data_IF_606935359782
#
_entry.id   IF_606935359782
#
_cell.length_a   1.000
_cell.length_b   1.000
_cell.length_c   1.000
_cell.angle_alpha   90.00
_cell.angle_beta   90.00
_cell.angle_gamma   90.00
#
_symmetry.space_group_name_H-M   'P 1'
#
loop_
_entity.id
_entity.type
_entity.pdbx_description
1 polymer ?
#
# COMPACT_ATOMS: atom_id res chain seq x y z
N UNK A 1 -48.45 -37.56 46.28
CA UNK A 1 -48.54 -36.77 45.46
C UNK A 1 -47.02 -36.64 44.99
N UNK A 2 -46.66 -37.24 43.76
CA UNK A 2 -45.44 -36.96 43.27
C UNK A 2 -45.55 -35.96 42.14
N UNK A 3 -44.54 -35.12 42.64
CA UNK A 3 -44.75 -34.16 41.17
C UNK A 3 -43.18 -34.38 40.34
N UNK A 4 -43.96 -34.15 39.09
CA UNK A 4 -42.46 -34.70 38.08
C UNK A 4 -42.34 -33.30 37.59
N UNK A 5 -40.73 -33.13 37.54
CA UNK A 5 -39.90 -31.96 36.90
C UNK A 5 -39.49 -31.98 35.79
N UNK A 6 -40.06 -31.34 35.10
CA UNK A 6 -39.93 -31.31 33.42
C UNK A 6 -38.76 -30.04 33.07
N UNK A 7 -37.39 -31.26 32.66
CA UNK A 7 -36.74 -30.32 32.13
C UNK A 7 -36.83 -29.56 30.48
N UNK A 8 -36.84 -28.92 30.08
CA UNK A 8 -36.98 -27.81 29.53
C UNK A 8 -35.38 -27.80 28.86
N UNK A 9 -34.72 -28.37 27.43
CA UNK A 9 -33.96 -28.09 26.82
C UNK A 9 -33.50 -27.04 25.88
N UNK A 10 -33.09 -26.18 26.45
CA UNK A 10 -33.20 -25.16 25.24
C UNK A 10 -31.62 -24.94 24.42
N UNK A 11 -31.81 -24.94 23.26
CA UNK A 11 -31.06 -24.73 22.07
C UNK A 11 -30.57 -23.42 21.98
N UNK A 12 -29.24 -23.41 22.55
CA UNK A 12 -28.43 -22.33 22.60
C UNK A 12 -27.66 -22.11 20.99
N UNK A 13 -28.34 -21.57 20.46
CA UNK A 13 -27.75 -21.42 18.82
C UNK A 13 -26.38 -19.98 18.56
N UNK A 14 -25.29 -20.64 18.62
CA UNK A 14 -24.16 -19.83 18.80
C UNK A 14 -23.97 -19.24 17.36
N UNK A 15 -23.86 -18.03 17.75
CA UNK A 15 -24.22 -17.26 16.05
C UNK A 15 -22.78 -16.89 15.99
N UNK A 16 -21.52 -18.25 15.26
CA UNK A 16 -20.53 -17.84 15.16
C UNK A 16 -19.68 -16.60 13.93
N UNK A 17 -19.40 -15.41 14.42
CA UNK A 17 -18.86 -14.50 13.49
C UNK A 17 -17.78 -15.32 12.85
N UNK A 18 -17.97 -15.12 11.71
CA UNK A 18 -17.00 -15.46 10.81
C UNK A 18 -15.96 -14.17 10.99
N UNK A 19 -14.79 -14.47 11.98
CA UNK A 19 -13.97 -13.38 11.83
C UNK A 19 -13.11 -13.42 10.47
N UNK A 20 -12.94 -12.83 9.41
CA UNK A 20 -12.31 -12.81 8.05
C UNK A 20 -11.23 -12.68 8.42
N UNK A 21 -9.87 -13.03 8.16
CA UNK A 21 -8.61 -12.98 8.64
C UNK A 21 -8.07 -11.48 7.65
N UNK A 22 -8.28 -10.15 8.15
CA UNK A 22 -8.13 -9.29 7.59
C UNK A 22 -6.28 -8.32 8.20
N UNK A 23 -5.65 -7.83 7.39
CA UNK A 23 -4.49 -7.12 7.53
C UNK A 23 -5.21 -5.76 8.25
N UNK A 24 -4.49 -5.52 9.67
CA UNK A 24 -4.63 -3.90 9.81
C UNK A 24 -3.45 -3.17 10.01
N UNK A 25 -3.92 -2.02 10.18
CA UNK A 25 -3.04 -1.08 10.47
C UNK A 25 -3.04 -1.07 12.18
N UNK A 26 -1.63 -0.83 12.79
CA UNK A 26 -1.49 -0.73 13.74
C UNK A 26 -0.25 0.26 13.96
N UNK A 27 -0.39 1.03 14.53
CA UNK A 27 0.53 2.60 14.30
C UNK A 27 1.58 2.16 16.02
N UNK A 28 2.63 1.80 15.54
CA UNK A 28 3.84 1.62 16.40
C UNK A 28 4.67 3.07 17.03
N UNK A 29 4.81 3.93 15.42
CA UNK A 29 5.62 5.30 16.39
C UNK A 29 4.24 6.14 15.25
N UNK A 30 3.47 7.19 16.24
CA UNK A 30 2.79 8.09 15.67
C UNK A 30 4.07 9.49 15.50
N UNK A 31 3.23 10.24 14.70
CA UNK A 31 4.01 12.27 15.06
C UNK A 31 3.04 12.74 15.67
N UNK A 32 3.36 13.07 17.32
CA UNK A 32 2.79 13.94 17.69
C UNK A 32 2.35 15.35 17.62
N UNK A 33 3.61 16.19 16.54
CA UNK A 33 3.75 17.21 16.10
C UNK A 33 2.85 17.04 14.74
N UNK A 34 2.24 15.94 14.35
CA UNK A 34 2.14 16.34 13.19
C UNK A 34 0.51 17.41 13.70
N UNK A 35 0.29 17.66 12.12
CA UNK A 35 -0.85 19.00 12.46
C UNK A 35 -2.51 18.29 12.74
N UNK A 36 -2.68 19.06 14.20
CA UNK A 36 -3.71 18.91 14.38
C UNK A 36 -5.14 18.84 13.53
N UNK A 37 -6.38 18.26 13.66
CA UNK A 37 -7.60 18.60 12.57
C UNK A 37 -8.49 17.42 13.32
N UNK A 38 -9.76 18.78 12.93
CA UNK A 38 -10.82 18.07 13.38
C UNK A 38 -11.64 17.16 12.33
N UNK A 39 -12.20 16.29 12.82
CA UNK A 39 -12.61 15.30 11.77
C UNK A 39 -14.05 14.40 12.69
N UNK A 40 -15.03 15.42 12.38
CA UNK A 40 -16.57 15.51 13.03
C UNK A 40 -17.19 13.87 12.86
N UNK A 41 -18.05 12.84 13.63
CA UNK A 41 -18.69 11.84 13.15
C UNK A 41 -19.30 12.61 12.06
N UNK A 42 -20.07 11.93 11.02
CA UNK A 42 -20.85 12.37 9.46
C UNK A 42 -21.89 12.00 9.95
N UNK A 43 -23.16 12.79 9.86
CA UNK A 43 -24.69 12.70 10.36
C UNK A 43 -25.17 11.81 9.53
N UNK A 44 -25.71 10.45 10.13
CA UNK A 44 -26.51 9.82 9.17
C UNK A 44 -27.81 9.99 9.61
N UNK A 45 -28.55 10.56 8.12
CA UNK A 45 -29.98 11.02 7.86
C UNK A 45 -30.83 10.00 7.76
N UNK A 46 -30.64 8.70 7.88
CA UNK A 46 -31.77 7.72 7.68
C UNK A 46 -31.72 6.97 9.30
N UNK A 47 -32.97 6.08 8.94
CA UNK A 47 -33.11 5.49 10.55
C UNK A 47 -31.64 4.54 10.76
N UNK A 48 -32.00 4.64 12.30
CA UNK A 48 -30.89 3.11 12.67
C UNK A 48 -29.64 3.44 12.94
N UNK A 49 -28.89 3.07 13.56
CA UNK A 49 -27.19 3.12 12.97
C UNK A 49 -27.07 3.40 11.28
N UNK A 50 -25.93 4.00 11.47
CA UNK A 50 -24.96 4.58 9.79
C UNK A 50 -24.76 2.55 9.37
N UNK A 51 -24.59 2.60 8.27
CA UNK A 51 -23.98 1.49 7.56
C UNK A 51 -22.17 1.72 7.74
N UNK A 52 -21.24 2.48 8.20
CA UNK A 52 -20.08 2.84 7.60
C UNK A 52 -20.03 3.83 8.45
N UNK A 53 -18.83 4.11 9.20
CA UNK A 53 -18.69 5.23 10.21
C UNK A 53 -17.89 6.24 9.25
N UNK A 54 -18.19 6.94 8.71
CA UNK A 54 -17.45 7.56 7.22
C UNK A 54 -16.41 8.87 8.02
N UNK A 55 -16.46 9.54 9.10
CA UNK A 55 -15.72 10.57 9.80
C UNK A 55 -14.72 9.81 10.33
N UNK A 56 -14.69 8.15 10.95
CA UNK A 56 -13.83 7.38 11.52
C UNK A 56 -12.84 6.86 10.92
N UNK A 57 -13.31 7.05 9.11
CA UNK A 57 -12.51 6.24 8.03
C UNK A 57 -11.32 7.52 7.57
N UNK A 58 -12.58 8.97 7.06
CA UNK A 58 -11.12 9.67 7.31
C UNK A 58 -10.17 9.91 7.91
N UNK A 59 -10.77 10.39 9.41
CA UNK A 59 -9.61 10.30 10.64
C UNK A 59 -8.63 9.23 10.63
N UNK A 60 -8.84 8.37 10.20
CA UNK A 60 -7.75 6.94 10.19
C UNK A 60 -7.43 7.16 9.49
N UNK A 61 -7.55 7.56 7.65
CA UNK A 61 -6.54 8.02 6.74
C UNK A 61 -5.60 8.91 7.15
N UNK A 62 -5.81 10.24 7.47
CA UNK A 62 -5.26 11.28 7.43
C UNK A 62 -4.17 11.11 8.38
N UNK A 63 -4.63 10.02 9.76
CA UNK A 63 -3.77 9.64 10.67
C UNK A 63 -2.90 8.99 10.05
N UNK A 64 -3.15 7.49 9.55
CA UNK A 64 -2.09 6.91 8.55
C UNK A 64 -1.60 7.43 7.81
N UNK A 65 -1.57 8.75 7.62
CA UNK A 65 -0.46 9.39 6.30
C UNK A 65 0.41 9.76 7.44
N UNK A 66 0.87 10.26 8.59
CA UNK A 66 1.72 10.41 9.82
C UNK A 66 1.76 12.29 9.48
N UNK A 67 0.64 12.96 8.39
CA UNK A 67 0.78 14.28 8.53
C UNK A 67 -0.20 15.07 9.56
N UNK A 68 -1.06 14.31 10.39
CA UNK A 68 -2.29 14.93 10.90
C UNK A 68 -2.34 13.83 12.54
N UNK A 69 -2.59 15.01 13.04
CA UNK A 69 -3.29 14.30 14.32
C UNK A 69 -4.47 14.65 15.08
N UNK A 70 -5.43 14.01 14.26
CA UNK A 70 -6.71 13.87 13.90
C UNK A 70 -7.01 13.99 15.90
N UNK A 71 -8.41 14.72 16.24
CA UNK A 71 -8.57 14.79 17.38
C UNK A 71 -9.31 13.98 17.95
N UNK A 72 -9.74 13.21 19.42
CA UNK A 72 -10.04 12.33 19.67
C UNK A 72 -12.04 12.56 19.56
N UNK A 73 -12.86 12.08 19.58
CA UNK A 73 -14.10 12.74 19.39
C UNK A 73 -14.39 12.70 20.80
N UNK A 74 -14.08 12.38 22.54
CA UNK A 74 -14.40 12.41 23.31
C UNK A 74 -14.09 14.13 23.48
N UNK A 75 -12.69 14.63 22.75
CA UNK A 75 -12.17 15.73 23.02
C UNK A 75 -12.29 16.80 22.55
N UNK A 76 -13.77 16.51 21.53
CA UNK A 76 -13.88 17.45 20.70
C UNK A 76 -15.12 18.63 20.95
N UNK A 77 -14.57 19.86 21.01
CA UNK A 77 -15.48 21.26 21.58
C UNK A 77 -17.42 20.87 21.27
N UNK A 78 -17.41 20.53 19.54
CA UNK A 78 -18.55 20.22 19.60
C UNK A 78 -18.39 19.29 18.16
N UNK A 79 -19.55 18.82 18.09
CA UNK A 79 -19.85 17.90 16.86
C UNK A 79 -21.34 18.50 15.93
N UNK A 80 -20.38 19.72 14.74
CA UNK A 80 -21.71 20.29 13.93
C UNK A 80 -21.43 19.48 12.73
N UNK A 81 -23.00 19.34 12.51
CA UNK A 81 -23.54 18.28 11.05
C UNK A 81 -23.54 19.16 9.43
N UNK A 82 -22.59 19.92 10.02
CA UNK A 82 -23.22 21.24 8.55
C UNK A 82 -21.91 22.30 8.82
N UNK A 83 -21.04 22.93 7.65
CA UNK A 83 -20.30 23.79 7.77
C UNK A 83 -20.83 25.13 8.94
N UNK A 84 -22.00 25.62 8.74
CA UNK A 84 -22.59 26.72 9.40
C UNK A 84 -22.71 26.87 10.96
N UNK A 85 -22.42 24.89 11.18
CA UNK A 85 -22.48 24.82 12.80
C UNK A 85 -21.57 24.49 13.47
N UNK A 86 -20.41 24.85 12.56
CA UNK A 86 -19.49 25.26 13.14
C UNK A 86 -19.00 26.25 13.83
N UNK A 87 -18.26 26.32 14.63
CA UNK A 87 -17.92 27.67 15.18
C UNK A 87 -16.49 27.41 15.58
N UNK A 88 -15.78 28.50 14.99
CA UNK A 88 -14.47 28.43 14.38
C UNK A 88 -13.39 28.28 16.01
N UNK A 89 -13.85 29.69 16.51
CA UNK A 89 -13.16 29.89 17.77
C UNK A 89 -12.77 29.30 18.36
N UNK A 90 -13.54 27.50 18.66
CA UNK A 90 -13.99 26.79 19.97
C UNK A 90 -13.06 26.11 19.25
N UNK A 91 -12.65 25.55 17.65
CA UNK A 91 -11.65 24.60 17.54
C UNK A 91 -10.07 25.35 16.98
N UNK A 92 -10.33 26.83 17.22
CA UNK A 92 -8.86 27.32 17.14
C UNK A 92 -8.20 27.56 18.59
N UNK A 93 -9.10 27.77 19.36
CA UNK A 93 -8.30 27.56 21.45
C UNK A 93 -8.17 26.12 20.79
N UNK A 94 -7.87 25.25 20.65
CA UNK A 94 -7.61 23.47 20.58
C UNK A 94 -6.29 23.68 19.75
N UNK A 95 -5.70 24.56 18.83
CA UNK A 95 -4.75 24.90 17.56
C UNK A 95 -5.46 24.15 16.24
N UNK A 96 -6.69 23.85 16.22
CA UNK A 96 -7.07 23.36 14.78
C UNK A 96 -7.55 24.74 14.08
N UNK A 97 -6.80 24.57 13.02
CA UNK A 97 -7.11 25.25 11.87
C UNK A 97 -8.00 24.69 10.85
N UNK A 98 -8.46 23.46 10.39
CA UNK A 98 -9.34 22.86 9.90
C UNK A 98 -10.07 22.41 10.96
N UNK A 99 -11.61 22.05 9.86
CA UNK A 99 -12.35 20.85 10.61
C UNK A 99 -13.30 20.19 8.87
N UNK A 100 -13.28 19.30 9.38
CA UNK A 100 -14.28 17.77 8.39
C UNK A 100 -15.37 17.58 9.23
N UNK A 101 -16.70 18.41 8.47
CA UNK A 101 -17.74 17.49 8.27
C UNK A 101 -18.56 17.02 7.84
N UNK A 102 -19.36 16.15 7.62
CA UNK A 102 -19.93 15.55 6.85
C UNK A 102 -21.32 14.95 7.07
N UNK A 103 -22.38 14.20 5.79
CA UNK A 103 -23.36 13.98 5.97
C UNK A 103 -23.60 12.73 5.53
N UNK A 104 -23.82 11.81 5.88
CA UNK A 104 -24.72 10.11 5.30
C UNK A 104 -26.46 9.83 5.17
N UNK A 105 -26.73 10.07 3.60
CA UNK A 105 -28.04 9.93 3.09
C UNK A 105 -28.66 8.82 2.30
N UNK A 106 -29.14 8.02 3.09
CA UNK A 106 -29.72 7.15 1.75
C UNK A 106 -30.91 7.43 0.99
N UNK A 107 -30.52 6.83 -0.53
CA UNK A 107 -31.92 7.03 -1.58
C UNK A 107 -32.36 6.07 -1.72
N UNK A 108 -33.62 6.40 -1.87
CA UNK A 108 -34.61 5.84 -2.67
C UNK A 108 -34.31 4.33 -3.42
N UNK A 109 -33.30 4.45 -4.47
CA UNK A 109 -33.05 3.34 -4.71
C UNK A 109 -31.94 2.15 -4.28
N UNK A 110 -31.81 2.46 -2.87
CA UNK A 110 -30.59 1.57 -2.36
C UNK A 110 -29.68 1.75 -1.98
N UNK A 111 -28.98 3.29 -2.94
CA UNK A 111 -27.35 4.03 -2.93
C UNK A 111 -27.93 5.02 -1.66
N UNK A 112 -26.11 5.98 -1.36
CA UNK A 112 -25.76 6.20 -0.53
C UNK A 112 -25.40 7.65 -1.22
N UNK A 113 -26.03 8.97 -0.64
CA UNK A 113 -24.91 10.01 -0.66
C UNK A 113 -24.46 10.45 0.35
N UNK A 114 -23.02 10.31 0.38
CA UNK A 114 -21.95 11.01 1.31
C UNK A 114 -21.58 11.94 1.02
N UNK A 115 -21.60 12.84 1.67
CA UNK A 115 -21.15 14.38 1.29
C UNK A 115 -19.88 14.76 2.50
N UNK A 116 -19.19 15.90 2.39
CA UNK A 116 -17.83 16.64 3.35
C UNK A 116 -18.47 17.75 3.01
N UNK A 117 -17.71 18.47 3.65
CA UNK A 117 -17.10 19.77 4.22
C UNK A 117 -16.21 19.94 5.07
N UNK A 118 -15.05 20.61 3.84
CA UNK A 118 -14.21 20.80 4.84
C UNK A 118 -13.85 22.56 5.23
N UNK A 119 -13.84 22.95 6.55
CA UNK A 119 -13.89 24.28 6.96
C UNK A 119 -12.70 24.76 7.62
N UNK A 120 -12.33 26.03 7.19
CA UNK A 120 -11.31 26.66 7.72
C UNK A 120 -11.59 27.18 8.99
N UNK A 121 -11.12 27.25 10.58
CA UNK A 121 -10.74 27.17 11.95
C UNK A 121 -10.15 28.34 12.21
N UNK A 122 -9.35 29.21 10.98
CA UNK A 122 -8.13 30.34 11.52
C UNK A 122 -8.43 31.50 10.75
N UNK A 123 -7.63 31.38 9.41
CA UNK A 123 -7.26 32.29 8.54
C UNK A 123 -8.59 32.95 7.80
N UNK A 124 -9.51 32.28 7.29
CA UNK A 124 -10.27 32.56 6.73
C UNK A 124 -11.91 31.74 7.62
N UNK A 125 -11.83 32.08 9.08
CA UNK A 125 -12.33 31.06 9.66
C UNK A 125 -14.42 31.36 9.19
N UNK A 126 -14.80 29.88 8.91
CA UNK A 126 -15.91 29.63 8.84
C UNK A 126 -16.23 29.33 7.03
N UNK A 127 -15.03 29.31 6.39
CA UNK A 127 -15.23 29.68 5.09
C UNK A 127 -15.25 27.98 4.62
N UNK A 128 -15.61 27.91 3.41
CA UNK A 128 -15.42 26.06 3.09
C UNK A 128 -14.65 26.02 2.09
N UNK A 129 -13.11 25.37 3.03
CA UNK A 129 -12.00 25.09 1.73
C UNK A 129 -12.03 24.36 0.44
N UNK A 130 -12.99 23.03 0.76
CA UNK A 130 -12.82 22.29 0.04
C UNK A 130 -14.61 21.69 0.38
N UNK A 131 -15.63 20.71 -0.52
CA UNK A 131 -16.27 20.16 -0.61
C UNK A 131 -16.79 19.26 -1.85
N UNK A 132 -17.66 18.01 -1.37
CA UNK A 132 -18.05 17.33 -2.41
C UNK A 132 -19.14 16.55 -1.87
N UNK A 133 -20.20 15.67 -2.81
CA UNK A 133 -20.55 14.23 -2.66
C UNK A 133 -20.78 13.25 -3.60
N UNK A 134 -20.72 12.14 -2.86
CA UNK A 134 -20.80 11.21 -3.61
C UNK A 134 -21.78 9.98 -3.64
N UNK A 135 -22.12 9.84 -4.85
CA UNK A 135 -23.29 9.20 -4.99
C UNK A 135 -22.76 7.35 -5.27
N UNK A 136 -22.97 6.07 -3.92
CA UNK A 136 -22.43 5.18 -3.96
C UNK A 136 -23.35 3.90 -3.42
N UNK A 137 -22.97 2.87 -3.81
CA UNK A 137 -23.79 1.75 -3.34
C UNK A 137 -23.12 1.11 -2.07
N UNK A 138 -23.34 0.15 -1.06
CA UNK A 138 -23.43 -0.02 0.04
C UNK A 138 -21.48 -0.54 -0.22
N UNK A 139 -21.43 -1.03 -0.97
CA UNK A 139 -20.00 -2.03 -0.90
C UNK A 139 -18.71 -0.78 -1.24
N UNK A 140 -19.43 0.34 -1.41
CA UNK A 140 -18.27 1.31 -1.85
C UNK A 140 -18.29 2.81 -0.96
N UNK A 141 -19.14 2.43 0.26
CA UNK A 141 -18.57 3.59 1.36
C UNK A 141 -17.35 3.82 2.02
N UNK A 142 -17.18 3.12 2.06
CA UNK A 142 -15.31 2.81 2.26
C UNK A 142 -14.61 4.14 1.49
N UNK A 143 -14.66 3.79 -0.38
CA UNK A 143 -14.01 4.49 -1.11
C UNK A 143 -14.47 5.79 -1.18
N UNK A 144 -15.74 6.02 -0.85
CA UNK A 144 -16.41 7.15 -0.85
C UNK A 144 -15.78 8.28 0.61
N UNK A 145 -15.69 7.34 1.62
CA UNK A 145 -14.62 7.97 2.39
C UNK A 145 -13.24 8.16 2.40
N UNK A 146 -12.54 7.49 1.61
CA UNK A 146 -11.10 7.68 1.09
C UNK A 146 -11.30 8.78 0.26
N UNK A 147 -12.42 8.85 -0.52
CA UNK A 147 -12.43 9.94 -1.65
C UNK A 147 -12.06 11.56 -0.74
N UNK A 148 -13.21 11.41 -0.24
CA UNK A 148 -13.29 12.58 0.88
C UNK A 148 -11.68 13.06 1.77
N UNK A 149 -10.90 11.70 2.18
CA UNK A 149 -9.65 11.45 2.92
C UNK A 149 -8.48 12.58 1.59
N UNK A 150 -8.70 11.68 0.62
CA UNK A 150 -7.81 12.11 -0.46
C UNK A 150 -7.68 14.04 -0.94
N UNK A 151 -9.32 14.10 -0.98
CA UNK A 151 -9.68 15.72 -1.01
C UNK A 151 -9.18 16.88 -0.04
N UNK A 152 -9.35 16.21 1.29
CA UNK A 152 -9.07 16.78 2.26
C UNK A 152 -7.44 16.74 2.72
N UNK A 153 -6.75 16.07 2.18
CA UNK A 153 -5.61 15.72 2.45
C UNK A 153 -4.66 16.47 0.95
N UNK A 154 -4.91 16.69 -0.09
CA UNK A 154 -4.50 17.01 -1.16
C UNK A 154 -4.93 19.00 -0.80
N UNK A 155 -5.71 19.11 -0.35
CA UNK A 155 -6.02 20.66 -0.29
C UNK A 155 -5.67 21.05 0.64
N UNK A 156 -5.18 20.52 2.10
CA UNK A 156 -4.31 20.95 3.28
C UNK A 156 -2.93 21.02 3.12
N UNK A 157 -2.05 20.24 2.06
CA UNK A 157 -0.91 19.57 2.01
C UNK A 157 -0.38 19.87 0.60
N UNK A 158 -1.10 20.24 -0.45
CA UNK A 158 -1.09 19.83 -1.48
C UNK A 158 -0.08 18.96 -2.51
N UNK A 159 -0.54 17.69 -1.40
CA UNK A 159 -0.16 16.52 -2.15
C UNK A 159 -1.27 15.19 -2.12
N UNK A 160 -1.22 14.50 -3.24
CA UNK A 160 -2.12 14.32 -3.53
C UNK A 160 -2.24 13.08 -2.94
N UNK A 161 -3.68 12.73 -2.71
CA UNK A 161 -4.03 11.29 -1.30
C UNK A 161 -3.78 10.16 -2.01
N UNK A 162 -3.41 8.87 -1.05
CA UNK A 162 -2.98 7.80 -1.80
C UNK A 162 -4.43 7.24 -0.89
N UNK A 163 -5.59 7.54 -0.68
CA UNK A 163 -6.19 6.35 0.29
C UNK A 163 -6.93 5.25 -0.28
N UNK A 164 -7.70 5.88 -2.08
CA UNK A 164 -8.22 4.91 -2.32
C UNK A 164 -7.21 3.33 -3.24
N UNK A 165 -5.77 3.55 -2.55
CA UNK A 165 -5.31 2.56 -3.44
C UNK A 165 -5.18 1.27 -2.80
N UNK A 166 -4.69 0.35 -3.14
CA UNK A 166 -4.62 -1.51 -2.91
C UNK A 166 -3.42 -1.37 -2.88
N UNK A 167 -3.01 -2.87 -1.66
CA UNK A 167 -1.51 -3.54 -1.66
C UNK A 167 -2.08 -4.49 -1.95
N UNK A 168 -0.84 -5.56 -2.76
CA UNK A 168 -0.59 -6.91 -2.98
C UNK A 168 0.24 -7.16 -1.84
N UNK A 169 -0.09 -8.66 -1.66
CA UNK A 169 1.12 -9.25 -0.72
C UNK A 169 0.62 -11.00 -1.02
N UNK A 170 2.03 -11.11 -0.17
CA UNK A 170 1.66 -12.78 -0.30
C UNK A 170 1.63 -13.17 1.25
N UNK A 171 0.85 -14.45 1.64
CA UNK A 171 0.25 -15.00 2.81
C UNK A 171 0.59 -16.07 2.50
N UNK A 172 1.71 -16.73 3.84
CA UNK A 172 2.22 -18.26 3.95
C UNK A 172 1.22 -18.75 5.07
N UNK A 173 -0.30 -19.36 4.59
CA UNK A 173 -0.96 -19.80 5.85
C UNK A 173 -0.45 -21.08 5.89
N UNK A 174 -1.31 -21.60 7.73
CA UNK A 174 -0.83 -22.48 8.14
C UNK A 174 -1.32 -23.86 7.24
N UNK A 175 -0.69 -24.42 6.78
CA UNK A 175 -1.23 -25.79 6.22
C UNK A 175 -2.54 -25.53 4.81
N UNK A 176 -2.38 -27.20 4.45
CA UNK A 176 -3.42 -26.78 3.40
C UNK A 176 -2.54 -26.90 2.23
N UNK A 177 -3.94 -27.70 1.60
CA UNK A 177 -2.83 -27.60 -0.21
C UNK A 177 -2.69 -27.05 -1.01
N UNK A 178 -2.97 -25.91 -0.47
CA UNK A 178 -2.56 -24.36 -1.31
C UNK A 178 -2.28 -23.40 -0.06
N UNK A 179 -0.92 -23.94 0.62
CA UNK A 179 -0.35 -23.12 1.50
C UNK A 179 -0.17 -21.47 1.00
N UNK A 180 0.42 -20.81 -0.24
CA UNK A 180 0.57 -19.50 -0.65
C UNK A 180 -0.34 -18.70 -1.63
N UNK A 181 -0.63 -18.01 -1.04
CA UNK A 181 -1.98 -16.96 -1.84
C UNK A 181 -1.25 -15.82 -1.97
N UNK A 182 -1.55 -15.13 -3.11
CA UNK A 182 -1.21 -13.66 -3.70
C UNK A 182 -3.01 -13.13 -3.04
N UNK A 183 -2.66 -11.63 -2.20
CA UNK A 183 -3.90 -11.53 -1.93
C UNK A 183 -3.78 -9.75 -2.32
N UNK A 184 -4.95 -9.15 -2.52
CA UNK A 184 -5.07 -7.59 -2.61
C UNK A 184 -6.12 -7.26 -1.63
N UNK A 185 -6.06 -6.05 -1.31
CA UNK A 185 -6.63 -5.43 -0.42
C UNK A 185 -6.81 -3.67 -0.56
N UNK A 186 -7.88 -2.98 0.36
CA UNK A 186 -7.23 -1.41 0.37
C UNK A 186 -5.83 -1.66 1.23
N UNK A 187 -5.36 -0.33 0.98
CA UNK A 187 -4.10 -0.11 1.63
C UNK A 187 -4.04 -0.37 3.37
N UNK A 188 -5.95 -0.10 3.98
CA UNK A 188 -5.67 -0.16 4.83
C UNK A 188 -6.09 -1.58 5.70
N UNK A 189 -6.30 -2.36 4.80
CA UNK A 189 -6.28 -3.52 4.90
C UNK A 189 -7.60 -4.64 4.60
N UNK A 190 -8.64 -3.77 4.67
CA UNK A 190 -10.39 -3.66 4.37
C UNK A 190 -10.41 -4.40 2.95
N UNK A 191 -11.35 -5.00 2.20
CA UNK A 191 -11.69 -5.53 0.77
C UNK A 191 -10.86 -6.02 0.62
N UNK A 192 -10.58 -7.36 1.33
CA UNK A 192 -8.92 -8.22 0.90
C UNK A 192 -9.78 -9.47 -0.14
N UNK A 193 -9.49 -9.69 -1.00
CA UNK A 193 -9.73 -11.10 -1.80
C UNK A 193 -7.94 -11.40 -2.21
N UNK A 194 -8.71 -13.10 -2.44
CA UNK A 194 -7.32 -13.52 -2.93
C UNK A 194 -7.28 -14.12 -4.72
N UNK A 195 -6.44 -13.52 -5.30
CA UNK A 195 -5.76 -12.94 -6.60
C UNK A 195 -5.50 -14.58 -7.33
N UNK A 196 -4.60 -15.22 -6.28
CA UNK A 196 -4.28 -16.50 -6.85
C UNK A 196 -3.76 -17.67 -5.41
N UNK A 197 -3.95 -18.66 -5.52
CA UNK A 197 -3.93 -19.82 -4.49
C UNK A 197 -2.74 -21.08 -4.99
N UNK A 198 -1.87 -21.07 -4.13
CA UNK A 198 -0.65 -22.18 -5.12
C UNK A 198 -0.56 -22.77 -3.51
N UNK A 199 -0.22 -23.96 -4.00
CA UNK A 199 0.94 -25.41 -3.27
C UNK A 199 2.58 -24.67 -3.20
N UNK A 200 2.81 -24.13 -3.91
CA UNK A 200 4.40 -23.73 -4.48
C UNK A 200 4.58 -21.87 -4.18
N UNK A 201 5.50 -21.51 -4.00
CA UNK A 201 5.89 -20.46 -3.23
C UNK A 201 5.52 -19.44 -4.73
N UNK A 202 4.85 -17.92 -3.72
CA UNK A 202 4.79 -16.95 -4.96
C UNK A 202 5.47 -16.04 -4.53
N UNK A 203 5.95 -15.19 -6.02
CA UNK A 203 6.84 -13.98 -5.26
C UNK A 203 6.56 -12.87 -6.00
N UNK A 204 7.08 -11.83 -5.41
CA UNK A 204 7.08 -10.58 -6.45
C UNK A 204 6.19 -9.68 -6.88
N UNK A 205 4.66 -9.61 -6.15
CA UNK A 205 3.60 -9.29 -7.21
C UNK A 205 4.27 -7.79 -7.39
N UNK A 206 4.00 -7.31 -8.63
CA UNK A 206 4.05 -5.71 -9.68
C UNK A 206 2.71 -5.58 -9.92
N UNK A 207 2.37 -4.21 -9.79
CA UNK A 207 1.41 -3.68 -10.54
C UNK A 207 1.12 -2.97 -11.50
N UNK A 208 0.55 -3.60 -12.78
CA UNK A 208 0.47 -2.42 -14.17
C UNK A 208 0.18 -0.72 -13.47
N UNK A 209 0.54 0.29 -14.01
CA UNK A 209 0.31 1.71 -14.08
C UNK A 209 -1.31 1.85 -13.76
N UNK A 210 -2.10 1.18 -14.33
CA UNK A 210 -3.82 1.16 -14.33
C UNK A 210 -4.56 0.52 -13.53
N UNK A 211 -3.66 -0.69 -12.51
CA UNK A 211 -4.24 -0.98 -11.39
C UNK A 211 -4.70 -2.41 -11.72
N UNK A 212 -4.92 -2.31 -12.90
CA UNK A 212 -5.79 -3.82 -13.59
C UNK A 212 -4.98 -5.05 -13.81
N UNK A 213 -4.13 -5.41 -13.42
CA UNK A 213 -3.02 -6.25 -13.67
C UNK A 213 -2.07 -6.80 -12.24
N UNK A 214 -1.92 -7.73 -12.54
CA UNK A 214 -0.33 -7.79 -11.64
C UNK A 214 0.66 -8.71 -11.89
N UNK A 215 1.40 -8.72 -11.87
CA UNK A 215 2.37 -9.29 -12.65
C UNK A 215 3.49 -10.25 -11.48
N UNK A 216 3.30 -11.40 -11.23
CA UNK A 216 4.12 -12.33 -10.21
C UNK A 216 4.29 -13.39 -10.61
N UNK A 217 5.33 -13.92 -10.15
CA UNK A 217 5.96 -15.26 -9.71
C UNK A 217 5.70 -16.43 -9.34
N UNK A 218 5.75 -17.58 -9.92
CA UNK A 218 4.79 -18.73 -9.22
C UNK A 218 6.08 -19.84 -9.73
N UNK A 219 5.99 -21.07 -9.00
CA UNK A 219 6.57 -22.42 -8.76
C UNK A 219 5.88 -23.74 -9.07
N UNK A 220 4.35 -23.64 -9.19
CA UNK A 220 3.46 -24.51 -9.22
C UNK A 220 4.36 -25.58 -10.58
N UNK A 221 5.01 -24.91 -11.46
CA UNK A 221 5.52 -26.10 -12.89
C UNK A 221 6.79 -26.79 -11.87
N UNK A 222 7.08 -26.30 -10.79
CA UNK A 222 8.05 -27.12 -10.42
C UNK A 222 9.24 -26.57 -10.49
N UNK A 223 9.41 -25.28 -11.33
CA UNK A 223 10.18 -24.10 -11.35
C UNK A 223 9.71 -22.80 -11.70
N UNK A 224 10.28 -21.73 -11.25
CA UNK A 224 9.64 -20.06 -11.88
C UNK A 224 9.54 -20.40 -13.34
N UNK A 225 8.02 -19.25 -13.04
CA UNK A 225 7.75 -19.26 -14.05
C UNK A 225 7.13 -17.37 -13.69
N UNK A 226 7.12 -16.86 -14.49
CA UNK A 226 6.37 -15.23 -14.64
C UNK A 226 5.34 -15.43 -15.31
N UNK A 227 4.47 -14.77 -14.84
CA UNK A 227 3.11 -14.48 -14.96
C UNK A 227 2.70 -12.98 -14.90
N UNK A 228 1.08 -12.58 -15.63
CA UNK A 228 0.31 -11.70 -15.57
C UNK A 228 -1.15 -11.90 -15.09
N UNK A 229 -1.64 -11.60 -14.41
CA UNK A 229 -2.77 -11.86 -14.02
C UNK A 229 -3.84 -10.44 -13.78
N UNK A 230 -4.90 -10.49 -14.90
CA UNK A 230 -5.73 -9.67 -14.84
C UNK A 230 -6.83 -9.97 -13.78
N UNK A 231 -6.90 -9.08 -12.84
CA UNK A 231 -7.49 -8.76 -11.38
C UNK A 231 -9.50 -8.78 -12.08
N UNK A 232 -9.93 -8.37 -13.17
CA UNK A 232 -11.42 -8.14 -12.95
C UNK A 232 -11.87 -9.92 -13.43
N UNK A 233 -11.18 -10.65 -14.11
CA UNK A 233 -11.42 -11.81 -14.55
C UNK A 233 -10.52 -13.21 -14.33
N UNK A 234 -9.73 -12.79 -14.07
CA UNK A 234 -8.64 -13.88 -13.67
C UNK A 234 -7.46 -14.35 -14.47
N UNK A 235 -7.68 -13.84 -15.95
CA UNK A 235 -7.27 -14.19 -16.72
C UNK A 235 -5.54 -14.27 -16.88
N UNK A 236 -4.85 -15.53 -16.93
CA UNK A 236 -3.71 -15.05 -17.18
C UNK A 236 -2.84 -14.91 -18.40
N UNK A 237 -1.41 -14.74 -18.57
CA UNK A 237 -0.93 -14.52 -19.59
C UNK A 237 0.84 -14.69 -18.95
N UNK A 238 0.97 -16.04 -19.51
CA UNK A 238 2.51 -16.50 -19.71
C UNK A 238 3.65 -15.67 -20.25
N UNK A 239 4.60 -14.94 -19.42
CA UNK A 239 5.93 -13.97 -20.18
C UNK A 239 6.76 -14.85 -20.01
N UNK A 240 7.12 -15.61 -19.42
CA UNK A 240 8.80 -16.54 -19.47
C UNK A 240 8.45 -17.44 -18.21
N UNK A 241 9.25 -18.54 -18.76
CA UNK A 241 9.61 -19.57 -18.35
C UNK A 241 10.59 -20.15 -18.85
N UNK A 242 11.43 -19.79 -18.67
CA UNK A 242 12.92 -20.63 -19.44
C UNK A 242 13.51 -21.73 -18.31
N UNK A 243 14.77 -21.96 -18.48
CA UNK A 243 15.01 -22.72 -17.63
C UNK A 243 16.05 -21.91 -16.63
N UNK A 244 16.16 -21.82 -15.24
CA UNK A 244 16.33 -21.29 -14.04
C UNK A 244 14.93 -20.23 -13.80
N UNK A 245 15.57 -19.51 -13.38
CA UNK A 245 14.84 -18.32 -13.03
C UNK A 245 14.41 -17.44 -13.46
N UNK A 246 13.33 -17.34 -13.61
CA UNK A 246 12.23 -16.03 -14.25
C UNK A 246 11.60 -15.40 -12.79
N UNK A 247 12.44 -13.61 -12.69
CA UNK A 247 11.25 -13.18 -11.81
C UNK A 247 11.90 -11.53 -11.68
N UNK A 248 11.40 -11.26 -10.72
CA UNK A 248 11.55 -9.95 -10.17
C UNK A 248 10.73 -8.88 -11.33
N UNK A 249 9.54 -8.76 -11.50
CA UNK A 249 8.64 -7.99 -12.54
C UNK A 249 8.59 -6.70 -12.15
N UNK A 250 8.68 -5.13 -13.04
CA UNK A 250 8.54 -4.07 -13.08
C UNK A 250 7.23 -4.01 -13.78
N UNK A 251 6.44 -3.20 -14.32
CA UNK A 251 5.66 -2.48 -15.28
C UNK A 251 6.55 -1.21 -15.27
N UNK A 252 6.74 -0.67 -16.51
CA UNK A 252 6.96 0.99 -16.89
C UNK A 252 5.81 1.89 -16.42
N UNK A 253 6.23 3.01 -15.97
CA UNK A 253 4.95 4.04 -15.64
C UNK A 253 3.81 4.25 -16.97
N UNK A 254 4.33 3.76 -17.98
CA UNK A 254 3.73 4.57 -19.79
C UNK A 254 2.63 3.40 -19.70
N UNK A 255 2.84 2.01 -19.10
CA UNK A 255 2.03 0.68 -19.28
C UNK A 255 2.83 0.17 -20.64
N UNK A 256 3.70 0.22 -20.86
CA UNK A 256 4.06 0.00 -22.58
C UNK A 256 4.99 -1.40 -22.42
N UNK A 257 5.42 -1.10 -21.10
CA UNK A 257 6.74 -2.58 -21.08
C UNK A 257 6.73 -3.14 -19.66
N UNK A 258 7.19 -4.61 -19.38
CA UNK A 258 7.70 -5.34 -19.01
C UNK A 258 8.88 -5.22 -18.19
N UNK A 259 9.57 -5.01 -17.40
CA UNK A 259 11.06 -5.37 -17.04
C UNK A 259 11.13 -6.21 -15.86
N UNK A 260 12.01 -7.22 -16.12
CA UNK A 260 12.34 -8.67 -15.48
C UNK A 260 13.93 -9.20 -15.68
N UNK A 261 14.24 -9.70 -14.79
CA UNK A 261 15.39 -11.20 -14.84
C UNK A 261 15.08 -12.29 -15.06
N UNK A 262 16.24 -12.70 -16.18
CA UNK A 262 16.55 -14.14 -15.91
C UNK A 262 17.61 -14.57 -15.76
N UNK A 263 17.66 -15.76 -15.33
CA UNK A 263 19.17 -16.38 -15.44
C UNK A 263 19.62 -17.55 -16.72
N UNK A 264 18.79 -17.71 -18.17
CA UNK A 264 18.92 -18.91 -18.75
C UNK A 264 20.21 -18.73 -19.34
N UNK A 265 21.18 -17.66 -19.30
CA UNK A 265 22.44 -17.28 -20.00
C UNK A 265 23.81 -18.05 -18.49
N UNK A 266 23.63 -18.32 -17.61
CA UNK A 266 23.99 -18.27 -16.44
C UNK A 266 24.43 -18.05 -15.46
N UNK A 267 23.98 -16.44 -15.23
CA UNK A 267 23.76 -15.34 -14.42
C UNK A 267 22.35 -14.62 -14.84
N UNK A 268 22.09 -13.91 -13.80
CA UNK A 268 20.62 -13.18 -13.77
C UNK A 268 21.11 -11.97 -14.88
N UNK A 269 20.10 -11.33 -15.37
CA UNK A 269 20.61 -10.71 -17.07
C UNK A 269 19.11 -9.81 -16.58
N UNK A 270 18.86 -8.43 -17.42
CA UNK A 270 17.63 -7.80 -17.35
C UNK A 270 17.59 -7.86 -18.49
N UNK A 271 15.71 -8.37 -18.61
CA UNK A 271 15.43 -8.36 -20.08
C UNK A 271 13.52 -7.40 -19.85
N UNK A 272 13.15 -6.57 -20.91
CA UNK A 272 12.05 -6.19 -21.49
C UNK A 272 11.19 -6.67 -22.16
N UNK A 273 10.01 -6.87 -22.27
CA UNK A 273 9.14 -7.17 -22.87
C UNK A 273 7.95 -5.72 -23.49
N UNK A 274 8.34 -5.66 -24.75
CA UNK A 274 6.46 -4.92 -24.72
C UNK A 274 5.43 -6.04 -24.69
N UNK A 275 4.53 -4.65 -24.18
CA UNK A 275 3.09 -5.82 -24.00
C UNK A 275 1.87 -6.00 -24.86
N UNK A 276 2.58 -5.19 -25.58
CA UNK A 276 1.63 -5.14 -26.82
C UNK A 276 2.05 -6.32 -27.84
N UNK A 277 3.27 -6.18 -28.26
CA UNK A 277 3.62 -7.29 -29.27
C UNK A 277 3.75 -8.90 -28.72
N UNK A 278 4.16 -8.95 -27.47
CA UNK A 278 5.62 -9.79 -26.80
C UNK A 278 6.64 -9.87 -26.83
N UNK A 279 7.21 -8.71 -27.56
CA UNK A 279 8.51 -8.94 -28.13
C UNK A 279 9.58 -8.90 -26.72
N UNK A 280 10.19 -9.99 -26.29
CA UNK A 280 10.95 -9.63 -25.41
C UNK A 280 12.72 -9.18 -25.98
N UNK A 281 13.57 -8.19 -25.09
CA UNK A 281 14.62 -7.60 -25.64
C UNK A 281 15.42 -7.77 -24.36
N UNK A 282 16.95 -7.94 -24.52
CA UNK A 282 17.88 -8.54 -23.36
C UNK A 282 18.34 -6.62 -23.00
N UNK A 283 18.51 -6.43 -21.93
CA UNK A 283 19.24 -4.99 -21.74
C UNK A 283 20.40 -4.90 -21.29
N UNK A 284 20.70 -6.02 -20.52
CA UNK A 284 22.23 -6.51 -20.06
C UNK A 284 22.64 -7.92 -20.55
N UNK A 285 23.73 -8.20 -20.30
CA UNK A 285 24.20 -9.58 -20.81
C UNK A 285 25.75 -9.41 -20.34
N UNK A 286 26.30 -8.34 -19.06
CA UNK A 286 27.10 -9.57 -18.40
C UNK A 286 27.30 -10.37 -18.09
N UNK A 287 28.36 -10.87 -17.16
CA UNK A 287 28.95 -11.70 -16.12
C UNK A 287 28.23 -11.59 -15.13
N UNK A 288 27.95 -10.55 -14.37
CA UNK A 288 27.65 -10.22 -13.23
C UNK A 288 25.36 -10.79 -13.50
N UNK A 289 25.55 -10.69 -11.89
CA UNK A 289 23.89 -11.21 -11.68
C UNK A 289 23.16 -9.40 -11.83
N UNK A 290 22.53 -9.54 -12.65
CA UNK A 290 21.65 -8.35 -12.68
C UNK A 290 20.36 -8.47 -12.36
N UNK A 291 19.70 -7.79 -11.24
CA UNK A 291 18.06 -8.34 -11.46
C UNK A 291 17.78 -6.82 -10.32
N UNK A 292 16.37 -7.65 -9.85
CA UNK A 292 15.15 -6.21 -9.46
C UNK A 292 14.97 -4.82 -10.06
N UNK A 293 14.48 -4.96 -11.20
CA UNK A 293 14.42 -3.47 -11.93
C UNK A 293 13.46 -2.72 -11.57
N UNK A 294 13.65 -1.52 -10.74
CA UNK A 294 12.41 -0.64 -11.04
C UNK A 294 12.72 0.80 -11.92
N UNK A 295 11.31 0.86 -12.57
CA UNK A 295 11.22 2.08 -13.73
C UNK A 295 11.61 3.46 -13.06
N UNK A 296 12.17 4.50 -13.94
CA UNK A 296 12.52 5.62 -14.00
C UNK A 296 10.99 6.00 -14.27
N UNK A 297 10.43 7.13 -13.71
CA UNK A 297 9.46 7.94 -14.62
C UNK A 297 9.57 8.12 -16.03
N UNK A 298 10.91 8.32 -16.74
CA UNK A 298 10.69 8.19 -18.11
C UNK A 298 10.76 7.32 -18.73
N UNK A 299 10.08 5.90 -18.58
CA UNK A 299 10.18 5.01 -19.04
C UNK A 299 10.95 3.96 -19.63
N UNK A 300 12.64 5.21 -19.43
CA UNK A 300 13.64 4.43 -20.55
C UNK A 300 14.91 3.69 -19.67
N UNK A 301 14.96 4.52 -18.16
CA UNK A 301 15.97 3.88 -17.31
C UNK A 301 15.12 2.94 -16.40
N UNK A 302 15.80 2.34 -15.99
CA UNK A 302 15.78 1.48 -14.90
C UNK A 302 17.00 1.61 -13.62
N UNK A 303 16.08 1.80 -12.53
CA UNK A 303 17.46 1.58 -11.49
C UNK A 303 17.58 -0.16 -11.12
N UNK A 304 18.24 -0.79 -10.60
CA UNK A 304 18.45 -2.40 -11.04
C UNK A 304 19.83 -2.90 -9.76
N UNK A 305 19.50 -4.28 -9.40
CA UNK A 305 20.73 -4.27 -8.41
C UNK A 305 21.93 -5.36 -8.92
N UNK A 306 22.96 -4.69 -8.97
CA UNK A 306 24.18 -5.96 -9.80
C UNK A 306 25.45 -6.17 -8.65
N UNK A 307 25.68 -7.29 -8.91
CA UNK A 307 26.63 -7.66 -8.20
C UNK A 307 28.00 -7.26 -8.37
N UNK A 308 28.22 -7.00 -9.71
CA UNK A 308 29.40 -6.89 -10.32
C UNK A 308 30.77 -5.56 -10.03
N UNK A 309 30.57 -4.90 -8.67
CA UNK A 309 31.52 -4.84 -7.92
C UNK A 309 31.45 -5.78 -6.41
N UNK A 310 30.88 -6.54 -6.66
CA UNK A 310 31.26 -7.89 -5.85
C UNK A 310 29.96 -7.49 -5.04
N UNK A 311 29.39 -6.91 -3.66
CA UNK A 311 28.55 -6.68 -2.74
C UNK A 311 27.00 -6.46 -3.60
N UNK A 312 26.13 -6.55 -3.52
CA UNK A 312 25.29 -5.92 -4.27
C UNK A 312 25.43 -4.03 -3.71
N UNK A 313 24.76 -3.81 -5.03
CA UNK A 313 24.62 -1.92 -5.28
C UNK A 313 23.22 -2.33 -6.31
N UNK A 314 23.05 -0.65 -5.82
CA UNK A 314 22.17 -0.85 -7.11
C UNK A 314 23.00 0.32 -8.28
N UNK A 315 22.71 0.27 -9.43
CA UNK A 315 23.07 0.72 -10.39
C UNK A 315 21.61 1.22 -11.37
N UNK A 316 21.64 2.09 -12.09
CA UNK A 316 21.29 2.97 -13.33
C UNK A 316 21.80 2.50 -14.34
N UNK A 317 20.55 1.99 -15.46
CA UNK A 317 20.76 1.50 -17.17
C UNK A 317 19.61 2.08 -17.86
N UNK A 318 20.05 2.80 -19.25
CA UNK A 318 19.20 3.05 -20.19
C UNK A 318 18.83 1.74 -21.35
N UNK A 319 17.45 1.08 -21.23
CA UNK A 319 16.97 0.16 -21.43
C UNK A 319 17.34 0.24 -23.07
N UNK A 320 17.37 1.45 -23.64
CA UNK A 320 18.29 1.47 -25.01
C UNK A 320 19.72 1.15 -25.57
N UNK A 321 20.14 0.92 -24.12
CA UNK A 321 21.77 0.73 -24.11
C UNK A 321 22.73 1.95 -23.62
N UNK A 322 23.89 1.65 -23.40
CA UNK A 322 24.79 2.71 -22.82
C UNK A 322 25.77 1.89 -21.69
N UNK A 323 26.38 2.16 -20.54
CA UNK A 323 27.05 1.64 -19.43
C UNK A 323 26.27 2.10 -18.74
N UNK A 324 25.83 0.88 -17.84
CA UNK A 324 25.41 0.79 -16.41
C UNK A 324 25.90 1.77 -15.32
N UNK A 325 25.69 2.99 -14.77
CA UNK A 325 26.08 3.81 -13.73
C UNK A 325 25.62 3.19 -11.99
N UNK A 326 26.77 3.33 -11.48
CA UNK A 326 26.65 2.77 -10.11
C UNK A 326 26.07 3.95 -9.51
N UNK A 327 24.85 3.90 -8.60
CA UNK A 327 24.08 4.93 -7.84
C UNK A 327 24.17 5.39 -6.32
N UNK A 328 24.67 3.80 -5.89
CA UNK A 328 24.75 3.63 -4.40
C UNK A 328 26.31 3.61 -4.10
N UNK A 329 26.71 4.36 -2.92
CA UNK A 329 28.14 4.36 -2.53
C UNK A 329 28.24 4.14 -0.96
N UNK A 330 26.94 4.55 -0.16
CA UNK A 330 27.28 4.73 1.37
C UNK A 330 26.55 2.96 1.68
N UNK A 331 27.33 2.86 2.82
CA UNK A 331 26.88 1.28 3.36
C UNK A 331 27.71 0.21 2.89
N UNK A 332 27.68 -0.92 3.16
CA UNK A 332 28.08 -2.12 2.47
C UNK A 332 27.41 -2.74 1.45
N UNK A 333 26.25 -2.67 1.55
CA UNK A 333 25.62 -3.48 0.53
C UNK A 333 24.01 -2.62 0.04
N UNK A 334 23.85 -2.50 -1.33
CA UNK A 334 22.55 -1.69 -1.36
C UNK A 334 21.81 -2.79 -2.43
N UNK A 335 20.47 -3.15 -2.02
CA UNK A 335 19.62 -4.08 -3.87
C UNK A 335 18.15 -3.91 -3.14
N UNK A 336 17.14 -4.12 -3.68
CA UNK A 336 15.75 -3.97 -3.72
C UNK A 336 15.20 -2.97 -3.70
N UNK A 337 15.71 -1.79 -4.89
CA UNK A 337 15.48 -0.54 -4.83
C UNK A 337 13.78 -0.60 -5.72
N UNK A 338 13.01 0.43 -4.98
CA UNK A 338 12.32 1.19 -5.61
C UNK A 338 12.16 2.78 -5.84
N UNK A 339 12.17 2.98 -6.85
CA UNK A 339 12.26 4.46 -8.01
C UNK A 339 11.03 5.07 -7.45
N UNK A 340 11.03 6.13 -6.56
CA UNK A 340 10.12 6.98 -6.65
C UNK A 340 9.28 7.79 -7.63
N UNK A 341 8.06 7.87 -7.57
CA UNK A 341 7.18 8.38 -8.94
C UNK A 341 7.21 9.73 -9.51
N UNK A 342 8.08 10.65 -8.51
CA UNK A 342 9.00 11.49 -9.69
C UNK A 342 10.46 11.64 -9.45
N UNK A 343 10.84 10.50 -9.46
CA UNK A 343 11.92 9.90 -10.20
C UNK A 343 12.90 10.69 -9.03
N UNK A 344 13.05 11.69 -7.70
CA UNK A 344 13.87 12.15 -6.93
C UNK A 344 14.16 11.52 -5.95
N UNK A 345 14.18 10.34 -5.45
CA UNK A 345 14.33 9.33 -4.53
C UNK A 345 14.07 8.10 -4.96
N UNK A 346 15.10 7.28 -4.44
CA UNK A 346 14.49 5.81 -4.70
C UNK A 346 14.67 5.04 -2.90
N UNK A 347 13.54 4.38 -2.46
CA UNK A 347 13.47 2.96 -1.06
C UNK A 347 14.16 2.10 -1.35
N UNK A 348 15.03 1.68 -0.66
CA UNK A 348 15.94 0.28 -0.95
C UNK A 348 16.37 -0.50 0.03
N UNK A 349 16.87 -1.62 0.31
CA UNK A 349 17.39 -2.29 1.31
C UNK A 349 18.75 -2.03 1.26
N UNK A 350 19.07 -1.83 2.19
CA UNK A 350 20.82 -1.57 3.03
C UNK A 350 21.01 -1.98 3.85
N UNK A 351 22.36 -2.92 4.35
CA UNK A 351 23.33 -3.57 4.70
C UNK A 351 24.35 -3.16 5.39
N UNK A 352 24.14 -2.49 6.18
CA UNK A 352 25.51 -2.41 6.99
C UNK A 352 25.65 -3.89 8.42
N UNK A 353 27.44 -4.03 8.86
CA UNK A 353 27.23 -4.02 9.99
C UNK A 353 26.51 -5.61 10.54
N UNK A 354 26.01 -6.29 9.47
CA UNK A 354 25.15 -6.94 9.61
C UNK A 354 23.55 -7.25 9.94
N UNK A 355 23.12 -5.63 9.91
CA UNK A 355 22.19 -5.52 10.15
C UNK A 355 21.60 -5.04 8.60
N UNK A 356 19.99 -5.10 8.46
CA UNK A 356 19.77 -5.03 6.45
C UNK A 356 18.23 -4.15 7.27
N UNK A 357 18.17 -2.99 6.90
CA UNK A 357 16.83 -2.08 6.82
C UNK A 357 16.99 -1.22 5.69
N UNK A 358 15.38 -0.83 5.84
CA UNK A 358 14.80 0.31 4.62
C UNK A 358 15.52 1.49 4.59
N UNK A 359 16.11 2.25 3.99
CA UNK A 359 16.91 3.47 3.52
C UNK A 359 16.04 3.88 2.02
N UNK A 360 16.34 5.71 2.50
CA UNK A 360 15.88 6.08 1.50
C UNK A 360 18.05 6.77 0.79
N UNK A 361 17.21 6.67 -0.04
CA UNK A 361 18.63 7.69 -1.28
C UNK A 361 17.84 8.53 -2.12
N UNK A 362 18.14 10.47 -1.81
CA UNK A 362 18.04 10.89 -3.00
C UNK A 362 19.14 10.98 -3.93
N UNK A 363 18.25 11.67 -4.87
CA UNK A 363 18.74 11.08 -6.52
C UNK A 363 19.57 12.50 -6.63
N UNK A 364 19.15 13.21 -6.33
CA UNK A 364 19.82 14.74 -6.41
C UNK A 364 20.56 15.17 -5.89
N UNK A 365 20.58 15.02 -4.63
CA UNK A 365 21.73 15.08 -3.26
C UNK A 365 22.79 13.95 -2.88
N UNK A 366 22.43 12.72 -3.17
CA UNK A 366 23.05 11.52 -3.28
C UNK A 366 23.05 11.70 -1.39
N UNK A 367 22.32 12.09 -0.94
CA UNK A 367 21.78 12.11 0.81
C UNK A 367 21.12 10.60 1.19
N UNK A 368 21.84 9.81 1.33
CA UNK A 368 21.30 8.58 2.72
C UNK A 368 20.73 8.65 3.55
N UNK A 369 19.72 8.05 3.98
CA UNK A 369 18.87 8.17 5.25
C UNK A 369 18.07 6.85 5.43
N UNK A 370 18.31 6.36 6.48
CA UNK A 370 18.08 5.03 7.12
C UNK A 370 16.45 5.21 7.57
N UNK A 371 15.40 4.71 7.31
CA UNK A 371 13.97 5.06 7.68
C UNK A 371 13.14 3.93 8.70
N UNK A 372 14.03 2.73 8.78
CA UNK A 372 13.79 1.51 9.38
C UNK A 372 14.80 1.16 10.44
N UNK A 373 14.01 0.68 11.79
CA UNK A 373 15.08 -0.14 12.80
C UNK A 373 14.75 -1.42 12.86
N UNK A 374 13.59 -2.53 12.11
CA UNK A 374 13.10 -3.49 12.17
C UNK A 374 14.01 -4.51 11.86
N UNK A 375 13.70 -5.62 11.69
CA UNK A 375 14.67 -7.09 11.66
C UNK A 375 14.38 -7.24 10.70
N UNK A 376 15.01 -7.98 9.52
CA UNK A 376 15.71 -8.60 8.65
C UNK A 376 14.40 -7.82 7.47
N UNK A 377 14.78 -6.69 7.30
CA UNK A 377 14.31 -5.38 6.93
C UNK A 377 13.97 -5.52 5.05
N UNK A 378 12.70 -6.50 4.21
CA UNK A 378 12.82 -6.53 2.72
C UNK A 378 11.67 -5.89 1.78
N UNK A 379 11.82 -5.65 0.68
CA UNK A 379 11.04 -5.81 -0.42
C UNK A 379 10.65 -4.03 -0.02
N UNK A 380 10.84 -2.84 0.10
CA UNK A 380 10.27 -1.89 -0.33
C UNK A 380 9.18 -1.32 -1.17
N UNK A 381 8.27 -1.22 -1.39
CA UNK A 381 7.31 -0.53 -2.29
C UNK A 381 6.71 0.80 -1.80
N UNK A 382 6.91 1.73 -2.81
CA UNK A 382 6.49 3.23 -2.78
C UNK A 382 5.29 3.73 -2.98
N UNK A 383 4.09 4.29 -2.29
CA UNK A 383 2.81 4.65 -2.14
C UNK A 383 2.81 5.52 -3.07
N UNK A 384 1.87 5.88 -4.29
CA UNK A 384 1.74 6.41 -5.88
C UNK A 384 1.99 7.92 -5.34
N UNK A 385 2.25 8.89 -4.09
CA UNK A 385 2.41 9.92 -3.96
C UNK A 385 3.67 10.02 -3.10
N UNK A 386 4.36 9.24 -3.08
CA UNK A 386 6.01 9.41 -2.29
C UNK A 386 6.09 9.50 -0.69
N UNK A 387 4.84 9.35 -0.30
CA UNK A 387 5.04 9.57 1.35
C UNK A 387 5.47 8.96 2.37
N UNK A 388 4.91 7.06 1.69
CA UNK A 388 4.62 5.95 2.60
C UNK A 388 5.20 4.93 1.97
N UNK A 389 6.28 4.24 2.40
CA UNK A 389 6.52 2.81 2.13
C UNK A 389 5.95 1.61 2.90
N UNK A 390 5.88 1.00 1.94
CA UNK A 390 5.39 -0.74 2.44
C UNK A 390 6.25 -1.30 2.40
N UNK A 391 6.55 -2.29 3.47
CA UNK A 391 7.88 -3.68 3.58
C UNK A 391 7.60 -4.40 3.96
N UNK A 392 8.10 -5.08 3.98
CA UNK A 392 8.09 -6.85 5.22
C UNK A 392 9.38 -6.93 6.09
N UNK A 393 9.26 -7.11 7.00
CA UNK A 393 10.15 -7.57 8.38
C UNK A 393 9.89 -8.73 9.03
N UNK A 394 10.97 -9.14 9.77
CA UNK A 394 10.75 -10.63 10.52
C UNK A 394 10.38 -10.29 11.85
N UNK A 395 9.65 -10.67 12.56
CA UNK A 395 9.14 -10.73 14.14
C UNK A 395 8.83 -12.19 14.62
N UNK A 396 9.46 -12.84 15.18
CA UNK A 396 9.50 -13.68 15.76
C UNK A 396 9.74 -14.93 15.22
N UNK A 397 8.98 -15.46 14.43
CA UNK A 397 9.29 -17.35 13.75
C UNK A 397 8.56 -15.95 12.56
N UNK A 398 7.72 -15.68 12.06
CA UNK A 398 7.63 -14.85 10.86
C UNK A 398 7.60 -13.72 10.28
N UNK A 399 7.24 -13.37 9.13
CA UNK A 399 7.08 -12.54 8.31
C UNK A 399 5.96 -11.42 8.61
N UNK A 400 6.03 -10.35 8.69
CA UNK A 400 4.80 -9.31 8.66
C UNK A 400 5.20 -8.15 7.58
N UNK A 401 4.10 -7.72 7.40
CA UNK A 401 3.98 -6.23 6.96
C UNK A 401 4.02 -4.99 7.47
N UNK A 402 5.09 -4.15 7.03
CA UNK A 402 5.34 -2.76 7.92
C UNK A 402 4.95 -1.54 7.14
N UNK A 403 4.80 -0.48 7.33
CA UNK A 403 4.97 1.12 7.15
C UNK A 403 5.81 2.04 7.69
N UNK A 404 6.47 2.43 6.93
CA UNK A 404 7.33 3.57 7.16
C UNK A 404 6.97 4.76 6.12
N UNK A 405 7.21 6.05 6.70
CA UNK A 405 7.18 7.08 6.41
C UNK A 405 8.60 7.93 5.24
N UNK A 406 8.34 7.99 4.71
CA UNK A 406 9.68 8.91 3.37
C UNK A 406 10.72 9.77 4.34
N UNK A 407 10.25 10.30 5.51
CA UNK A 407 10.66 10.90 6.21
C UNK A 407 11.28 10.49 7.52
N UNK A 408 11.02 9.08 7.94
CA UNK A 408 10.83 8.19 9.03
C UNK A 408 10.57 8.35 10.44
N UNK A 409 9.56 9.33 9.87
CA UNK A 409 8.84 9.83 11.54
C UNK A 409 7.47 8.95 12.11
N UNK A 410 6.50 8.36 11.08
CA UNK A 410 5.62 7.60 11.07
C UNK A 410 6.09 6.51 10.75
N UNK A 411 5.56 5.28 12.11
CA UNK A 411 5.91 4.18 11.87
C UNK A 411 4.82 2.87 12.02
N UNK A 412 4.13 1.90 11.32
CA UNK A 412 3.17 1.52 11.61
C UNK A 412 3.16 -0.19 10.95
N UNK A 413 2.50 -1.37 11.95
CA UNK A 413 2.94 -2.55 11.57
C UNK A 413 1.10 -3.47 10.82
N UNK A 414 0.94 -4.10 9.74
CA UNK A 414 0.49 -4.68 9.38
C UNK A 414 0.15 -6.13 9.60
N UNK A 415 0.06 -6.73 11.03
CA UNK A 415 0.14 -8.04 10.65
C UNK A 415 -1.02 -8.59 10.22
N UNK A 416 -0.76 -10.04 9.76
CA UNK A 416 -2.48 -10.57 9.57
C UNK A 416 -2.57 -11.49 10.33
N UNK A 417 -3.83 -12.26 10.21
CA UNK A 417 -4.31 -12.69 11.47
C UNK A 417 -3.92 -14.21 10.99
N UNK A 418 -4.02 -14.59 10.25
CA UNK A 418 -3.87 -16.18 9.64
C UNK A 418 -2.65 -16.57 8.52
N UNK A 419 -1.52 -16.13 8.82
CA UNK A 419 -0.34 -16.67 8.15
C UNK A 419 0.52 -15.48 8.27
N UNK A 420 1.91 -16.15 7.25
CA UNK A 420 3.03 -14.93 7.50
C UNK A 420 3.03 -14.32 6.02
N UNK A 421 3.24 -12.98 6.37
CA UNK A 421 3.08 -11.96 5.64
C UNK A 421 4.22 -11.19 4.53
N UNK A 422 4.69 -11.29 3.55
CA UNK A 422 5.48 -10.79 3.04
C UNK A 422 5.48 -10.38 0.59
N UNK A 423 6.45 -9.93 0.73
CA UNK A 423 6.46 -9.39 -0.77
C UNK A 423 5.61 -8.16 -0.85
N UNK A 424 5.06 -6.64 0.07
CA UNK A 424 4.22 -6.16 -0.64
C UNK A 424 4.69 -5.59 -1.78
N UNK A 425 3.60 -5.21 -2.41
CA UNK A 425 3.73 -4.32 -3.70
C UNK A 425 2.53 -3.22 -3.51
N UNK A 426 2.57 -1.62 -3.20
CA UNK A 426 1.99 -0.55 -3.66
C UNK A 426 0.76 -0.39 -4.88
N UNK A 427 0.03 -0.12 -4.69
CA UNK A 427 -0.86 -0.44 -6.30
C UNK A 427 -0.26 1.41 -6.90
N UNK A 428 -0.14 1.67 -8.06
CA UNK A 428 -0.77 3.12 -8.04
C UNK A 428 -1.87 4.28 -7.89
N UNK A 429 -2.14 5.05 -7.97
CA UNK A 429 -3.79 5.17 -8.19
C UNK A 429 -4.84 4.64 -8.54
N UNK A 430 -6.16 4.62 -8.04
CA UNK A 430 -7.05 3.94 -8.37
C UNK A 430 -8.64 4.80 -8.48
#
# INVERSE_FOLDING_TARGET
>A
MKQACRVALGFLVLWASVLHAEVRIEITQGVDSARPIGVVPFKWMGPGTPPEEIGAIVGADLRNSGKFNPIDAARMPQQPSTAAEVTPAAWTALGIDAVVVGQVQPSADGSYVVSYQLVDTAGAAGSVLAQNQYKVTKQWLRYAAHTASDEVFEKLTGIKGAFRTRIAYVVQTNGGKFPHELRVSDYDGYNQFVVHRSPQPLMSPAWSPDGSKIAYVTFESGKSALVIQTLANGAIRQVASFPRHNGAPAFSPDGTKLAFALSKSGSLNLYVMDLASGQISQVTDGRSNNTEPSWFPDNQNLAYTSDQGGRPQVYKVNINGGVPQRITWEGSQNQNADVSPDGKFLALVSSNGGAQHIAKLDLVTGAVQVLTDTFLDETPSIAPNGTMVIYSSTQGLGAVLQLVSTDGRFKARLPATDGQVKFPAWSPYL
#
